data_IF_937170057024
#
_entry.id   IF_937170057024
#
_cell.length_a   1.000
_cell.length_b   1.000
_cell.length_c   1.000
_cell.angle_alpha   90.00
_cell.angle_beta   90.00
_cell.angle_gamma   90.00
#
_symmetry.space_group_name_H-M   'P 1'
#
loop_
_entity.id
_entity.type
_entity.pdbx_description
1 polymer ?
#
# COMPACT_ATOMS: atom_id res chain seq x y z
N UNK A 1 -25.77 10.23 -12.63
CA UNK A 1 -23.96 10.08 -13.09
C UNK A 1 -24.04 9.28 -14.38
N UNK A 2 -24.39 9.85 -16.03
CA UNK A 2 -24.30 8.98 -17.07
C UNK A 2 -22.67 8.59 -17.26
N UNK A 3 -22.12 7.70 -16.60
CA UNK A 3 -20.66 6.73 -16.59
C UNK A 3 -21.20 5.38 -16.96
N UNK A 4 -20.77 5.56 -18.03
CA UNK A 4 -20.56 4.14 -18.74
C UNK A 4 -20.18 2.49 -17.62
N UNK A 5 -21.51 1.55 -17.32
CA UNK A 5 -20.72 0.63 -16.44
C UNK A 5 -20.19 -0.72 -17.35
N UNK A 6 -18.97 -1.35 -16.99
CA UNK A 6 -18.50 -2.20 -17.52
C UNK A 6 -19.38 -3.64 -16.93
N UNK A 7 -19.66 -4.38 -17.24
CA UNK A 7 -19.65 -5.96 -16.57
C UNK A 7 -19.10 -7.21 -17.38
N UNK A 8 -18.20 -7.63 -16.63
CA UNK A 8 -17.37 -8.54 -16.91
C UNK A 8 -17.77 -10.24 -16.61
N UNK A 9 -17.41 -11.19 -17.50
CA UNK A 9 -17.46 -12.68 -17.33
C UNK A 9 -16.94 -13.27 -16.61
N UNK A 10 -17.33 -14.81 -15.55
CA UNK A 10 -16.62 -15.21 -14.74
C UNK A 10 -15.40 -15.56 -14.92
N UNK A 11 -14.96 -16.47 -16.32
CA UNK A 11 -13.71 -16.30 -16.75
C UNK A 11 -12.73 -15.47 -16.90
N UNK A 12 -13.24 -14.20 -17.18
CA UNK A 12 -12.47 -13.04 -17.32
C UNK A 12 -12.00 -12.52 -16.01
N UNK A 13 -13.13 -12.93 -15.25
CA UNK A 13 -12.40 -12.63 -13.45
C UNK A 13 -11.81 -13.45 -13.39
N UNK A 14 -11.65 -14.82 -13.32
CA UNK A 14 -10.83 -15.95 -12.95
C UNK A 14 -9.39 -15.34 -13.45
N UNK A 15 -8.71 -15.20 -14.85
CA UNK A 15 -7.89 -14.98 -15.46
C UNK A 15 -7.35 -13.66 -14.88
N UNK A 16 -8.21 -12.54 -14.31
CA UNK A 16 -7.84 -11.73 -14.08
C UNK A 16 -7.53 -12.10 -12.94
N UNK A 17 -7.88 -12.90 -11.83
CA UNK A 17 -7.43 -12.80 -10.50
C UNK A 17 -5.87 -13.60 -10.63
N UNK A 18 -5.82 -14.52 -11.32
CA UNK A 18 -4.36 -15.50 -11.77
C UNK A 18 -2.81 -14.47 -12.11
N UNK A 19 -3.76 -13.11 -13.21
CA UNK A 19 -2.85 -12.06 -13.59
C UNK A 19 -2.32 -11.27 -12.00
N UNK A 20 -3.60 -11.17 -11.26
CA UNK A 20 -3.07 -9.93 -10.48
C UNK A 20 -2.11 -10.89 -9.11
N UNK A 21 -2.46 -12.18 -8.87
CA UNK A 21 -0.93 -12.79 -8.48
C UNK A 21 0.37 -12.97 -8.91
N UNK A 22 0.54 -12.79 -10.16
CA UNK A 22 1.93 -13.02 -11.03
C UNK A 22 1.97 -11.39 -10.68
N UNK A 23 1.17 -10.54 -10.86
CA UNK A 23 1.28 -9.17 -10.66
C UNK A 23 2.25 -8.14 -8.87
N UNK A 24 1.04 -9.07 -8.47
CA UNK A 24 1.72 -9.04 -6.65
C UNK A 24 2.91 -9.48 -6.82
N UNK A 25 3.23 -10.43 -6.75
CA UNK A 25 4.53 -11.26 -6.38
C UNK A 25 5.75 -10.70 -7.21
N UNK A 26 5.61 -10.00 -8.46
CA UNK A 26 6.70 -9.15 -9.10
C UNK A 26 6.58 -7.89 -8.08
N UNK A 27 5.76 -7.40 -7.86
CA UNK A 27 5.54 -6.15 -7.35
C UNK A 27 6.71 -5.98 -5.89
N UNK A 28 6.04 -6.97 -5.40
CA UNK A 28 7.00 -7.32 -4.22
C UNK A 28 8.43 -7.78 -4.02
N UNK A 29 8.59 -8.30 -5.15
CA UNK A 29 10.27 -8.45 -5.95
C UNK A 29 10.77 -7.33 -6.37
N UNK A 30 10.44 -6.52 -7.18
CA UNK A 30 10.68 -5.17 -7.55
C UNK A 30 11.02 -3.91 -6.43
N UNK A 31 10.39 -4.34 -5.04
CA UNK A 31 10.50 -3.07 -4.31
C UNK A 31 11.76 -2.84 -3.91
N UNK A 32 12.79 -3.77 -3.37
CA UNK A 32 14.15 -3.43 -3.11
C UNK A 32 15.18 -2.37 -3.76
N UNK A 33 14.60 -3.05 -5.45
CA UNK A 33 15.37 -1.75 -6.25
C UNK A 33 14.72 -0.50 -6.24
N UNK A 34 13.55 -0.74 -6.36
CA UNK A 34 12.66 0.59 -6.03
C UNK A 34 13.05 1.58 -4.96
N UNK A 35 13.20 1.01 -3.87
CA UNK A 35 13.73 1.63 -2.34
C UNK A 35 15.28 2.30 -1.90
N UNK A 36 16.22 1.43 -3.24
CA UNK A 36 16.95 1.75 -3.34
C UNK A 36 17.40 3.16 -4.52
N UNK A 37 16.38 3.39 -5.44
CA UNK A 37 16.56 4.27 -6.49
C UNK A 37 16.17 5.63 -5.76
N UNK A 38 14.72 5.04 -4.97
CA UNK A 38 13.80 6.17 -4.15
C UNK A 38 15.04 6.88 -2.93
N UNK A 39 16.09 6.31 -2.50
CA UNK A 39 16.48 6.55 -1.28
C UNK A 39 18.42 7.43 -2.28
N UNK A 40 18.50 7.00 -3.59
CA UNK A 40 19.24 7.93 -4.50
C UNK A 40 18.39 8.95 -4.75
N UNK A 41 17.60 9.05 -5.22
CA UNK A 41 16.74 10.40 -5.55
C UNK A 41 16.38 11.59 -4.58
N UNK A 42 16.00 10.70 -3.65
CA UNK A 42 15.90 11.86 -2.21
C UNK A 42 17.29 12.56 -1.93
N UNK A 43 18.36 12.09 -2.14
CA UNK A 43 19.54 12.14 -1.67
C UNK A 43 19.93 13.41 -2.69
N UNK A 44 19.24 14.20 -3.76
CA UNK A 44 19.51 14.95 -4.90
C UNK A 44 19.55 16.29 -4.23
N UNK A 45 19.73 17.33 -4.22
CA UNK A 45 19.36 18.73 -4.21
C UNK A 45 18.00 19.10 -5.40
N UNK A 46 17.74 20.24 -4.46
CA UNK A 46 16.53 21.45 -5.21
C UNK A 46 15.18 19.99 -4.97
N UNK A 47 14.22 21.08 -6.08
CA UNK A 47 12.96 20.09 -5.99
C UNK A 47 12.76 19.90 -7.42
N UNK A 48 13.91 19.22 -7.80
CA UNK A 48 14.01 18.56 -9.30
C UNK A 48 12.41 17.30 -9.24
N UNK A 49 12.60 16.97 -10.61
CA UNK A 49 11.43 15.89 -10.99
C UNK A 49 11.58 14.85 -10.25
N UNK A 50 13.16 14.09 -10.01
CA UNK A 50 13.10 13.10 -9.34
C UNK A 50 13.17 13.16 -7.62
N UNK A 51 13.69 14.11 -7.12
CA UNK A 51 13.35 14.35 -5.91
C UNK A 51 11.72 14.35 -5.46
N UNK A 52 11.58 15.05 -5.95
CA UNK A 52 9.82 15.25 -5.53
C UNK A 52 8.91 13.55 -5.67
N UNK A 53 8.98 13.51 -6.75
CA UNK A 53 8.10 11.77 -7.17
C UNK A 53 9.34 11.05 -6.49
N UNK A 54 10.14 10.63 -6.15
CA UNK A 54 11.04 9.56 -5.40
C UNK A 54 10.27 10.25 -3.56
N UNK A 55 10.33 11.69 -3.00
CA UNK A 55 9.56 11.28 -2.11
C UNK A 55 8.47 11.27 -1.68
N UNK A 56 7.29 11.51 -2.85
CA UNK A 56 5.59 11.20 -3.39
C UNK A 56 5.74 9.59 -2.81
N UNK A 57 6.63 8.21 -3.33
CA UNK A 57 6.73 7.50 -3.61
C UNK A 57 7.08 6.75 -2.60
N UNK A 58 7.61 7.13 -1.55
CA UNK A 58 8.14 6.53 -0.11
C UNK A 58 6.80 7.31 0.64
N UNK A 59 6.10 8.26 0.44
CA UNK A 59 4.45 8.46 1.70
C UNK A 59 4.06 7.31 0.60
N UNK A 60 3.79 7.12 -0.53
CA UNK A 60 2.69 6.03 -0.80
C UNK A 60 3.09 4.47 -0.33
N UNK A 61 4.07 4.41 -0.53
CA UNK A 61 4.86 2.94 0.03
C UNK A 61 4.89 3.00 1.40
N UNK A 62 4.52 4.14 2.44
CA UNK A 62 4.67 3.72 3.82
C UNK A 62 3.35 4.30 4.21
N UNK A 63 2.53 4.95 3.55
CA UNK A 63 1.62 5.44 4.63
C UNK A 63 0.61 4.94 3.72
N UNK A 64 -0.12 4.58 2.42
CA UNK A 64 -1.14 3.92 1.65
C UNK A 64 -1.89 5.32 1.06
N UNK A 65 -1.64 6.39 1.05
CA UNK A 65 -2.37 7.39 0.41
C UNK A 65 -2.67 6.60 -1.05
N UNK A 66 -4.10 7.22 -1.56
CA UNK A 66 -4.58 7.24 -2.92
C UNK A 66 -3.45 8.46 -3.43
N UNK A 67 -3.24 7.70 -4.62
CA UNK A 67 -2.64 9.38 -5.66
C UNK A 67 -3.20 9.96 -5.88
N UNK A 68 -4.76 10.39 -5.65
CA UNK A 68 -5.33 11.02 -6.24
C UNK A 68 -5.35 11.48 -7.54
N UNK A 69 -6.75 12.49 -8.35
CA UNK A 69 -7.08 13.14 -9.52
C UNK A 69 -7.69 14.19 -9.33
N UNK A 70 -7.08 15.19 -10.15
CA UNK A 70 -7.45 16.00 -10.39
C UNK A 70 -9.22 16.78 -10.55
N UNK A 71 -9.96 16.20 -11.31
CA UNK A 71 -11.33 15.89 -11.45
C UNK A 71 -12.00 15.48 -10.08
N UNK A 72 -11.61 14.50 -9.74
CA UNK A 72 -12.88 14.05 -8.37
C UNK A 72 -11.98 15.20 -7.00
N UNK A 73 -10.93 15.85 -6.96
CA UNK A 73 -11.00 16.77 -6.32
C UNK A 73 -11.32 18.20 -6.29
N UNK A 74 -11.67 18.53 -7.78
CA UNK A 74 -12.72 19.52 -8.07
C UNK A 74 -14.19 19.18 -8.05
N UNK A 75 -14.38 18.43 -8.16
CA UNK A 75 -16.23 17.74 -8.70
C UNK A 75 -16.70 17.59 -7.24
N UNK A 76 -15.73 16.78 -6.29
CA UNK A 76 -15.96 16.06 -4.83
C UNK A 76 -15.69 16.56 -3.87
N UNK A 77 -14.30 17.56 -3.69
CA UNK A 77 -13.91 17.89 -2.26
C UNK A 77 -13.16 16.90 -1.70
N UNK A 78 -12.93 16.11 -2.69
CA UNK A 78 -11.79 14.76 -2.34
C UNK A 78 -10.46 14.56 -2.47
N UNK A 79 -9.69 14.27 -2.05
CA UNK A 79 -8.00 15.06 -2.03
C UNK A 79 -7.54 13.25 -2.27
N UNK A 80 -6.52 13.18 -2.68
CA UNK A 80 -5.22 12.12 -2.96
C UNK A 80 -3.79 12.98 -2.88
N UNK A 81 -2.81 12.45 -3.11
CA UNK A 81 -1.28 12.15 -2.93
C UNK A 81 -0.82 14.02 -3.36
N UNK A 82 -1.29 13.58 -4.65
CA UNK A 82 -0.90 14.56 -6.02
C UNK A 82 -1.75 15.59 -6.25
N UNK A 83 -3.11 15.98 -5.13
CA UNK A 83 -3.56 17.33 -4.84
C UNK A 83 -3.84 17.42 -3.47
N UNK A 84 -3.03 17.17 -2.76
CA UNK A 84 -3.03 17.69 -1.37
C UNK A 84 -2.81 19.42 -1.36
N UNK A 85 -3.23 19.57 -0.55
CA UNK A 85 -2.47 21.35 -0.68
C UNK A 85 -2.21 21.74 1.01
N UNK A 86 -1.57 22.59 1.11
CA UNK A 86 -0.75 23.21 2.23
C UNK A 86 -1.88 22.59 3.22
N UNK A 87 -3.06 23.42 3.42
CA UNK A 87 -3.68 22.81 4.77
C UNK A 87 -4.35 21.44 5.10
N UNK A 88 -3.51 20.73 4.28
CA UNK A 88 -3.77 19.12 4.73
C UNK A 88 -2.48 18.50 5.06
N UNK A 89 -1.21 19.39 5.19
CA UNK A 89 0.01 18.90 5.46
C UNK A 89 0.37 19.63 6.69
N UNK A 90 0.92 19.07 7.96
CA UNK A 90 1.42 19.32 8.95
C UNK A 90 3.17 19.15 8.81
N UNK A 91 4.12 19.48 8.89
CA UNK A 91 5.29 19.11 9.42
C UNK A 91 6.07 19.34 10.63
N UNK A 92 5.92 18.68 11.83
CA UNK A 92 6.67 18.72 13.21
C UNK A 92 8.11 17.73 13.38
N UNK A 93 9.18 18.56 13.02
CA UNK A 93 10.43 17.94 13.23
C UNK A 93 10.93 17.17 12.29
N UNK A 94 10.58 15.69 11.97
CA UNK A 94 11.03 14.80 10.86
C UNK A 94 9.96 13.71 10.58
N UNK A 95 8.56 14.27 11.69
CA UNK A 95 7.04 13.49 11.50
C UNK A 95 6.44 14.67 10.49
N UNK A 96 6.03 14.01 9.25
CA UNK A 96 4.82 14.23 8.81
C UNK A 96 3.56 13.98 8.82
N UNK A 97 2.08 14.92 9.09
CA UNK A 97 1.16 14.82 9.56
C UNK A 97 -0.06 14.96 8.33
N UNK A 98 -0.51 14.37 7.46
CA UNK A 98 -1.43 14.22 6.57
C UNK A 98 -2.89 14.30 7.23
N UNK A 99 -4.02 15.10 7.22
CA UNK A 99 -5.08 15.50 7.40
C UNK A 99 -6.23 15.73 6.64
N UNK A 100 -6.81 14.82 6.11
CA UNK A 100 -7.83 15.35 4.64
C UNK A 100 -8.70 14.65 4.62
N UNK A 101 -9.70 15.64 4.07
CA UNK A 101 -10.56 14.43 2.93
C UNK A 101 -10.57 14.08 1.74
N UNK A 102 -10.82 12.50 1.90
CA UNK A 102 -10.26 11.39 1.21
C UNK A 102 -11.62 11.03 0.35
N UNK A 103 -11.97 10.26 -0.60
CA UNK A 103 -12.45 9.74 -1.48
C UNK A 103 -13.80 9.24 -1.04
N UNK A 104 -14.94 9.79 -1.07
CA UNK A 104 -16.33 9.64 -0.61
C UNK A 104 -16.64 10.63 0.30
N UNK A 105 -15.69 11.64 1.02
CA UNK A 105 -15.53 12.11 1.88
C UNK A 105 -15.25 11.30 3.37
N UNK A 106 -14.10 10.15 3.18
CA UNK A 106 -13.91 9.78 4.51
C UNK A 106 -12.39 10.53 4.71
N UNK A 107 -12.34 11.38 6.31
CA UNK A 107 -11.21 11.33 6.87
C UNK A 107 -10.24 10.56 6.90
N UNK A 108 -9.14 11.43 6.35
CA UNK A 108 -7.69 10.57 6.31
C UNK A 108 -6.98 10.94 7.54
N UNK A 109 -6.48 10.29 8.10
CA UNK A 109 -5.68 10.87 8.61
C UNK A 109 -3.84 9.97 9.12
N UNK A 110 -2.57 10.54 8.44
CA UNK A 110 -1.80 9.43 8.11
C UNK A 110 -0.69 9.92 9.02
N UNK A 111 0.36 9.60 9.27
CA UNK A 111 1.58 9.84 10.02
C UNK A 111 2.73 9.36 8.96
N UNK A 112 3.95 10.12 8.90
CA UNK A 112 5.42 9.34 8.15
C UNK A 112 6.15 9.93 9.20
N UNK A 113 6.91 9.03 10.03
CA UNK A 113 8.36 9.69 10.56
C UNK A 113 9.78 9.77 9.58
N UNK A 114 10.10 10.41 8.54
CA UNK A 114 10.96 10.30 7.85
C UNK A 114 11.57 11.52 7.50
N UNK A 115 12.97 12.00 8.14
CA UNK A 115 13.59 13.34 7.45
C UNK A 115 13.49 13.64 6.53
N UNK A 116 14.21 12.72 5.61
CA UNK A 116 14.61 13.76 4.18
C UNK A 116 13.28 13.96 3.10
N UNK A 117 12.17 12.94 3.61
CA UNK A 117 10.70 13.57 3.25
C UNK A 117 10.04 14.68 4.18
N UNK A 118 10.06 14.56 5.12
CA UNK A 118 9.88 16.02 6.10
C UNK A 118 10.76 17.20 5.46
N UNK A 119 12.19 16.92 5.78
CA UNK A 119 12.76 18.74 4.73
C UNK A 119 12.23 18.90 3.58
N UNK A 120 12.12 17.58 2.10
CA UNK A 120 11.09 17.75 1.13
C UNK A 120 10.23 18.59 1.06
N UNK A 121 8.94 17.97 1.79
CA UNK A 121 7.92 18.61 2.00
C UNK A 121 7.62 20.25 2.50
N UNK A 122 8.92 20.60 3.48
CA UNK A 122 8.70 21.44 4.58
C UNK A 122 9.46 22.49 3.17
N UNK A 123 10.24 22.36 2.37
CA UNK A 123 10.64 23.30 1.19
C UNK A 123 9.34 23.49 0.37
N UNK A 124 8.86 22.51 0.06
CA UNK A 124 7.55 22.32 -1.09
C UNK A 124 6.34 23.18 -0.53
N UNK A 125 6.12 23.48 0.72
CA UNK A 125 5.26 24.40 1.27
C UNK A 125 5.33 25.74 1.01
N UNK A 126 6.86 26.09 1.48
CA UNK A 126 7.30 27.54 0.61
C UNK A 126 6.82 27.82 -0.32
N UNK A 127 7.13 26.51 -1.66
CA UNK A 127 6.48 27.85 -3.29
C UNK A 127 5.17 28.03 -3.31
N UNK A 128 5.14 28.67 -3.82
CA UNK A 128 3.40 29.41 -4.30
C UNK A 128 2.80 28.38 -5.12
N UNK A 129 1.86 27.93 -5.05
CA UNK A 129 0.61 27.27 -5.94
C UNK A 129 -0.52 26.27 -4.75
N UNK A 130 -1.00 26.25 -5.74
CA UNK A 130 -2.51 24.95 -4.95
C UNK A 130 -2.08 24.05 -4.34
N UNK A 131 -1.35 23.31 -5.15
CA UNK A 131 -1.21 22.05 -4.56
C UNK A 131 0.50 22.04 -3.91
N UNK A 132 0.75 20.95 -2.83
CA UNK A 132 1.87 20.81 -1.71
C UNK A 132 2.75 20.48 -3.25
N UNK A 133 2.25 19.31 -3.94
CA UNK A 133 3.66 18.21 -4.61
C UNK A 133 3.98 19.00 -5.84
N UNK A 134 4.68 19.32 -6.35
CA UNK A 134 5.17 20.27 -7.51
C UNK A 134 6.73 19.78 -7.32
N UNK A 135 7.58 20.04 -8.99
CA UNK A 135 8.66 20.16 -9.03
C UNK A 135 8.69 21.42 -10.07
N UNK A 136 10.39 21.97 -9.83
CA UNK A 136 11.16 22.70 -10.42
C UNK A 136 11.54 22.53 -11.77
N UNK A 137 11.63 22.79 -12.91
CA UNK A 137 12.55 22.72 -14.31
C UNK A 137 14.03 23.61 -14.14
N UNK A 138 14.64 23.25 -14.93
CA UNK A 138 15.78 23.58 -15.26
C UNK A 138 15.44 25.20 -15.42
N UNK A 139 14.85 25.81 -15.86
CA UNK A 139 14.38 26.93 -16.15
C UNK A 139 13.78 27.63 -15.08
N UNK A 140 13.58 27.20 -14.22
CA UNK A 140 12.66 27.77 -12.97
C UNK A 140 11.38 27.70 -13.08
N UNK A 141 10.50 27.17 -13.79
CA UNK A 141 9.07 26.54 -13.79
C UNK A 141 8.57 25.38 -12.71
N UNK A 142 7.64 26.26 -12.14
CA UNK A 142 6.64 25.07 -11.45
C UNK A 142 5.98 24.38 -12.32
N UNK A 143 6.13 22.98 -11.68
CA UNK A 143 4.79 22.00 -12.29
C UNK A 143 4.50 21.02 -11.43
N UNK A 144 3.30 21.09 -11.41
CA UNK A 144 2.11 20.76 -10.45
C UNK A 144 2.54 19.22 -10.59
N UNK A 145 2.97 18.09 -9.58
CA UNK A 145 2.86 16.62 -9.85
C UNK A 145 1.37 16.68 -10.35
N UNK A 146 0.84 15.59 -10.86
CA UNK A 146 -0.23 14.66 -11.59
C UNK A 146 -0.10 13.32 -11.59
N UNK A 147 -1.07 12.20 -11.40
CA UNK A 147 -1.19 11.16 -11.45
C UNK A 147 -0.06 10.68 -12.60
N UNK A 148 0.05 10.92 -13.61
CA UNK A 148 0.78 10.31 -14.82
C UNK A 148 1.95 10.82 -14.24
N UNK A 149 2.49 11.52 -14.07
CA UNK A 149 4.04 11.78 -13.65
C UNK A 149 4.34 10.93 -12.57
N UNK A 150 3.95 10.50 -11.87
CA UNK A 150 3.70 9.77 -10.60
C UNK A 150 3.49 7.83 -11.28
N UNK A 151 2.93 7.46 -12.01
CA UNK A 151 2.97 6.53 -12.37
C UNK A 151 3.83 6.20 -13.53
N UNK A 152 4.42 7.06 -14.09
CA UNK A 152 5.69 7.53 -15.09
C UNK A 152 6.88 6.76 -14.45
N UNK A 153 6.99 7.52 -13.27
CA UNK A 153 8.53 7.43 -12.10
C UNK A 153 8.16 6.02 -11.54
N UNK A 154 7.24 5.42 -11.38
CA UNK A 154 6.88 4.01 -10.77
C UNK A 154 7.34 3.03 -11.83
N UNK A 155 7.07 3.34 -13.37
CA UNK A 155 7.87 2.30 -14.42
C UNK A 155 8.69 2.20 -14.36
N UNK A 156 9.45 3.68 -14.41
CA UNK A 156 10.84 3.72 -14.44
C UNK A 156 11.80 2.91 -13.37
N UNK A 157 11.40 3.51 -12.29
CA UNK A 157 12.23 2.53 -11.14
C UNK A 157 11.33 1.17 -10.75
N UNK A 158 10.49 0.90 -11.27
CA UNK A 158 10.03 -0.88 -10.61
C UNK A 158 9.56 -1.40 -12.13
N UNK A 159 9.39 -0.86 -13.06
CA UNK A 159 9.72 -1.94 -14.53
C UNK A 159 7.89 -1.39 -15.08
N UNK A 160 7.34 -1.67 -16.63
CA UNK A 160 6.35 -1.58 -17.08
C UNK A 160 5.40 -2.50 -16.66
N UNK A 161 4.02 -1.92 -16.21
CA UNK A 161 3.37 -2.78 -15.70
C UNK A 161 2.71 -2.52 -14.86
N UNK A 162 3.87 -1.75 -13.64
CA UNK A 162 3.33 -1.25 -11.95
C UNK A 162 2.35 -0.03 -11.75
N UNK A 163 1.86 0.37 -10.88
CA UNK A 163 1.26 1.50 -10.64
C UNK A 163 0.62 1.51 -9.28
N UNK A 164 0.75 3.14 -8.60
CA UNK A 164 -0.08 3.27 -7.44
C UNK A 164 -0.79 2.89 -6.99
N UNK A 165 -1.86 1.71 -7.64
CA UNK A 165 -2.74 0.93 -7.31
C UNK A 165 -1.98 0.09 -6.28
N UNK A 166 -0.61 -0.91 -7.35
CA UNK A 166 -0.31 -2.46 -6.72
C UNK A 166 0.09 -1.76 -4.99
N UNK A 167 0.71 -0.48 -4.68
CA UNK A 167 1.26 -0.93 -3.51
C UNK A 167 0.36 -0.68 -2.66
N UNK A 168 -1.05 -0.25 -2.58
CA UNK A 168 -2.26 -0.40 -1.61
C UNK A 168 -2.54 -2.33 -1.55
N UNK A 169 -2.41 -2.57 -2.87
CA UNK A 169 -3.33 -3.88 -3.02
C UNK A 169 -1.48 -4.93 -2.65
N UNK A 170 -0.70 -4.92 -2.21
CA UNK A 170 0.33 -5.13 -1.41
C UNK A 170 0.22 -4.76 -0.25
N UNK A 171 0.32 -3.81 0.44
CA UNK A 171 -0.27 -2.89 1.59
C UNK A 171 -1.32 -3.86 2.75
N UNK A 172 -2.23 -4.07 1.63
CA UNK A 172 -3.85 -4.44 2.32
C UNK A 172 -3.82 -6.17 2.06
N UNK A 173 -2.75 -7.05 1.59
CA UNK A 173 -2.62 -8.44 1.56
C UNK A 173 -1.48 -8.67 2.78
N UNK A 174 -0.35 -7.41 2.80
CA UNK A 174 0.82 -7.82 4.09
C UNK A 174 -0.01 -7.45 5.35
N UNK A 175 -0.68 -6.35 5.76
CA UNK A 175 -1.68 -6.40 6.63
C UNK A 175 -2.52 -7.60 7.12
N UNK A 176 -3.53 -7.75 6.25
CA UNK A 176 -4.48 -8.78 6.50
C UNK A 176 -3.22 -10.26 6.67
N UNK A 177 -2.45 -10.39 6.13
CA UNK A 177 -1.61 -11.80 6.36
C UNK A 177 -0.79 -11.74 7.66
N UNK A 178 -0.29 -10.88 8.23
CA UNK A 178 -0.10 -10.51 9.68
C UNK A 178 -0.87 -10.67 10.49
N UNK A 179 -2.54 -9.81 10.35
CA UNK A 179 -2.90 -10.27 11.34
C UNK A 179 -3.57 -11.51 11.31
N UNK A 180 -3.75 -12.01 10.46
CA UNK A 180 -3.99 -13.68 10.41
C UNK A 180 -3.11 -14.22 11.60
N UNK A 181 -1.27 -14.34 11.42
CA UNK A 181 -0.57 -14.73 11.77
C UNK A 181 -0.48 -14.51 13.72
N UNK A 182 -0.98 -13.41 13.64
CA UNK A 182 -1.26 -12.86 15.39
C UNK A 182 -2.79 -13.79 15.87
N UNK A 183 -3.81 -13.50 15.29
CA UNK A 183 -4.62 -14.53 15.36
C UNK A 183 -4.56 -15.40 15.69
N UNK A 184 -3.96 -16.17 14.93
CA UNK A 184 -3.40 -17.57 15.27
C UNK A 184 -2.57 -18.27 16.03
N UNK A 185 -1.37 -17.00 16.66
CA UNK A 185 -0.47 -17.22 17.52
C UNK A 185 -1.21 -17.42 19.11
N UNK A 186 -2.63 -16.12 19.38
CA UNK A 186 -3.23 -15.81 20.02
C UNK A 186 -4.03 -17.02 20.44
N UNK A 187 -4.48 -18.08 19.46
CA UNK A 187 -5.29 -19.14 19.14
C UNK A 187 -5.05 -20.50 19.38
N UNK A 188 -3.42 -20.21 19.49
CA UNK A 188 -3.01 -21.46 20.06
C UNK A 188 -2.73 -21.40 21.64
N UNK A 189 -1.98 -20.63 22.30
CA UNK A 189 -2.41 -19.99 23.74
C UNK A 189 -3.30 -20.34 24.63
N UNK A 190 -4.48 -20.15 24.16
CA UNK A 190 -6.38 -20.26 24.29
C UNK A 190 -6.16 -21.97 24.76
N UNK A 191 -5.34 -22.74 23.80
CA UNK A 191 -5.44 -24.13 23.65
C UNK A 191 -6.48 -24.75 22.92
N UNK A 192 -7.14 -26.07 22.74
CA UNK A 192 -7.72 -27.00 21.65
C UNK A 192 -9.15 -26.06 22.25
N UNK A 193 -10.01 -26.02 21.27
CA UNK A 193 -11.53 -25.75 21.41
C UNK A 193 -12.62 -26.85 20.44
N UNK A 194 -13.71 -27.04 21.12
CA UNK A 194 -14.38 -28.03 20.14
C UNK A 194 -14.94 -27.48 19.04
N UNK A 195 -14.62 -28.35 17.84
CA UNK A 195 -14.57 -28.16 16.35
C UNK A 195 -15.43 -27.46 15.88
N UNK A 196 -16.93 -26.70 16.19
CA UNK A 196 -17.77 -26.35 16.23
C UNK A 196 -17.18 -24.59 16.59
N UNK A 197 -16.62 -24.76 17.73
CA UNK A 197 -15.69 -23.81 18.24
C UNK A 197 -14.85 -23.06 17.24
N UNK A 198 -13.52 -23.78 17.15
CA UNK A 198 -12.88 -23.05 16.21
C UNK A 198 -13.42 -22.86 14.73
N UNK A 199 -13.96 -23.90 13.99
CA UNK A 199 -14.55 -22.98 12.55
C UNK A 199 -15.28 -21.48 12.73
N UNK A 200 -15.63 -21.16 13.81
CA UNK A 200 -16.70 -19.54 14.15
C UNK A 200 -15.47 -18.93 14.47
N UNK A 201 -14.62 -18.98 15.44
CA UNK A 201 -13.20 -18.07 15.72
C UNK A 201 -12.67 -17.59 14.65
N UNK A 202 -12.40 -18.74 14.02
CA UNK A 202 -11.51 -19.04 12.28
C UNK A 202 -12.25 -17.69 11.44
N UNK A 203 -13.69 -17.99 11.49
CA UNK A 203 -14.22 -16.78 10.37
C UNK A 203 -14.01 -15.22 11.41
N UNK A 204 -13.98 -15.19 12.13
CA UNK A 204 -14.07 -13.80 13.25
C UNK A 204 -12.89 -13.38 13.16
N UNK A 205 -11.42 -14.57 12.77
CA UNK A 205 -9.89 -13.69 13.12
C UNK A 205 -10.22 -13.16 11.72
N UNK A 206 -11.07 -14.10 10.29
CA UNK A 206 -10.66 -13.32 9.43
C UNK A 206 -11.39 -12.33 8.93
N UNK A 207 -12.65 -12.13 9.50
CA UNK A 207 -13.14 -10.46 9.46
C UNK A 207 -12.61 -9.16 10.11
N UNK A 208 -12.09 -10.10 11.27
CA UNK A 208 -11.24 -8.79 11.93
C UNK A 208 -9.35 -8.42 10.85
N UNK A 209 -9.17 -9.65 10.12
CA UNK A 209 -7.98 -9.50 9.58
C UNK A 209 -8.55 -7.82 8.56
N UNK A 210 -9.55 -8.60 7.97
CA UNK A 210 -9.89 -7.76 6.63
C UNK A 210 -9.87 -6.18 6.94
N UNK A 211 -10.86 -6.45 8.41
CA UNK A 211 -11.47 -4.88 8.69
C UNK A 211 -10.14 -4.37 8.85
N UNK A 212 -8.92 -4.47 10.05
CA UNK A 212 -7.96 -4.14 10.38
C UNK A 212 -6.85 -3.26 8.60
N UNK A 213 -6.81 -4.53 7.47
CA UNK A 213 -6.53 -3.80 6.28
C UNK A 213 -7.56 -2.92 5.84
N UNK A 214 -9.19 -3.11 5.95
CA UNK A 214 -9.60 -1.90 5.44
C UNK A 214 -9.73 -0.68 6.03
N UNK A 215 -9.15 -0.86 7.55
CA UNK A 215 -8.96 0.83 8.37
C UNK A 215 -7.41 1.61 7.43
N UNK A 216 -6.49 0.77 7.92
CA UNK A 216 -5.45 1.13 6.75
C UNK A 216 -5.43 1.81 5.95
N UNK A 217 -6.17 1.00 5.15
CA UNK A 217 -5.96 1.84 3.88
C UNK A 217 -7.41 2.48 3.54
N UNK A 218 -8.19 3.51 4.54
CA UNK A 218 -9.25 4.03 4.33
C UNK A 218 -10.51 3.40 3.00
N UNK A 219 -10.52 2.47 3.49
CA UNK A 219 -11.58 1.29 2.33
C UNK A 219 -12.40 0.65 3.51
N UNK A 220 -13.73 0.84 2.75
CA UNK A 220 -15.03 -0.31 3.58
C UNK A 220 -14.74 -2.02 3.28
N UNK A 221 -14.85 -2.58 4.42
CA UNK A 221 -14.33 -4.31 5.07
C UNK A 221 -14.25 -5.24 2.88
N UNK A 222 -15.39 -4.64 2.60
CA UNK A 222 -15.88 -5.26 1.53
C UNK A 222 -15.01 -5.21 0.41
N UNK A 223 -14.99 -3.55 0.01
CA UNK A 223 -13.80 -3.31 -0.89
C UNK A 223 -12.36 -3.71 -0.62
N UNK A 224 -11.84 -4.05 0.43
CA UNK A 224 -10.64 -3.92 1.13
C UNK A 224 -10.47 -5.95 0.55
N UNK A 225 -11.98 -6.47 1.08
CA UNK A 225 -11.68 -7.80 0.46
C UNK A 225 -11.39 -8.14 -0.46
N UNK A 226 -12.28 -7.88 -1.62
CA UNK A 226 -12.45 -7.78 -3.28
C UNK A 226 -11.06 -7.32 -3.84
N UNK A 227 -10.55 -6.12 -3.86
CA UNK A 227 -9.84 -5.23 -4.38
C UNK A 227 -8.66 -5.17 -3.85
N UNK A 228 -7.85 -5.37 -2.38
CA UNK A 228 -6.54 -4.84 -2.02
C UNK A 228 -6.08 -6.44 -1.64
N UNK A 229 -6.77 -7.17 -0.71
CA UNK A 229 -6.70 -8.64 -0.45
C UNK A 229 -5.97 -9.61 -1.20
N UNK A 230 -5.32 -10.34 -1.37
CA UNK A 230 -5.54 -10.75 -2.19
C UNK A 230 -5.88 -12.67 -1.81
N UNK A 231 -7.00 -13.11 -2.34
CA UNK A 231 -7.46 -14.29 -2.22
C UNK A 231 -6.67 -15.25 -1.00
N UNK A 232 -5.72 -15.87 -1.39
CA UNK A 232 -4.85 -17.19 -0.87
C UNK A 232 -4.87 -16.76 0.38
N UNK A 233 -4.33 -15.29 0.93
CA UNK A 233 -3.87 -15.38 2.55
C UNK A 233 -4.57 -16.08 3.45
N UNK A 234 -6.29 -15.59 2.56
CA UNK A 234 -7.50 -16.13 3.37
C UNK A 234 -7.56 -17.69 3.53
N UNK A 235 -7.50 -18.34 2.11
CA UNK A 235 -7.55 -19.62 2.12
C UNK A 235 -6.18 -20.51 2.74
N UNK A 236 -5.37 -19.98 2.46
CA UNK A 236 -3.94 -20.14 3.38
C UNK A 236 -4.49 -20.08 4.44
N UNK A 237 -4.54 -19.39 5.52
CA UNK A 237 -5.29 -19.44 7.14
C UNK A 237 -6.20 -20.48 7.07
N UNK A 238 -7.29 -20.57 6.68
CA UNK A 238 -8.27 -21.64 6.55
C UNK A 238 -7.69 -23.33 6.74
N UNK A 239 -6.53 -23.39 5.96
CA UNK A 239 -6.01 -24.57 5.87
C UNK A 239 -4.79 -24.81 7.48
N UNK A 240 -4.57 -23.83 8.27
CA UNK A 240 -3.90 -23.50 9.30
C UNK A 240 -2.83 -22.87 8.74
N UNK A 241 -2.04 -22.29 7.78
CA UNK A 241 -0.98 -21.85 7.44
C UNK A 241 -1.09 -20.59 7.54
N UNK A 242 -0.22 -19.67 8.24
CA UNK A 242 0.14 -18.29 8.11
C UNK A 242 1.30 -18.16 7.89
N UNK A 243 2.11 -16.99 7.31
CA UNK A 243 3.29 -16.03 7.58
C UNK A 243 3.98 -16.28 8.92
N UNK A 244 5.02 -17.22 9.19
CA UNK A 244 5.78 -17.40 9.68
C UNK A 244 6.85 -16.19 10.69
N UNK A 245 6.85 -14.71 10.17
CA UNK A 245 7.29 -13.21 10.26
C UNK A 245 5.76 -12.60 10.15
N UNK A 246 5.87 -11.81 11.15
CA UNK A 246 4.87 -10.41 10.87
C UNK A 246 5.62 -9.39 11.70
N UNK A 247 4.42 -8.52 11.50
CA UNK A 247 4.86 -7.16 12.56
C UNK A 247 3.71 -6.92 13.50
N UNK A 248 3.95 -6.46 14.74
CA UNK A 248 3.23 -6.13 15.85
C UNK A 248 2.03 -5.03 14.96
N UNK A 249 2.59 -3.68 14.86
CA UNK A 249 2.01 -3.24 14.11
C UNK A 249 2.04 -2.48 13.06
N UNK A 250 1.41 -1.63 11.87
CA UNK A 250 1.61 -0.86 10.85
C UNK A 250 2.81 -0.19 10.94
N UNK A 251 3.01 0.36 11.80
CA UNK A 251 3.59 1.16 12.33
C UNK A 251 5.35 0.71 12.60
N UNK A 252 5.32 -0.70 12.97
CA UNK A 252 6.85 -1.42 13.24
C UNK A 252 6.86 -1.10 11.27
N UNK A 253 6.10 -1.25 10.53
CA UNK A 253 6.44 -1.41 9.02
C UNK A 253 6.61 -0.27 8.46
N UNK A 254 6.21 0.84 8.88
CA UNK A 254 6.72 2.17 8.45
C UNK A 254 7.75 2.94 9.17
N UNK A 255 8.21 2.41 10.04
CA UNK A 255 9.51 2.61 10.57
C UNK A 255 11.10 1.71 10.09
N UNK A 256 10.61 0.93 8.89
CA UNK A 256 11.53 0.01 8.51
C UNK A 256 12.24 1.25 7.11
N UNK A 257 13.07 1.62 7.82
CA UNK A 257 13.44 3.09 6.86
C UNK A 257 14.57 1.92 5.74
N UNK A 258 14.90 0.99 6.07
CA UNK A 258 15.76 -0.11 5.14
C UNK A 258 15.63 0.03 3.80
N UNK A 259 16.15 -0.48 2.49
CA UNK A 259 16.41 -0.49 1.02
C UNK A 259 16.09 -2.12 1.12
N UNK A 260 15.83 -2.51 1.82
CA UNK A 260 15.81 -4.45 1.74
C UNK A 260 13.94 -4.42 1.84
N UNK A 261 13.90 -5.78 2.24
CA UNK A 261 12.10 -5.98 2.63
C UNK A 261 12.13 -6.34 3.71
N UNK A 262 11.07 -5.46 4.36
CA UNK A 262 10.89 -6.12 5.94
C UNK A 262 10.94 -7.59 6.03
N UNK A 263 11.20 -7.87 7.32
CA UNK A 263 10.77 -9.50 7.54
C UNK A 263 9.63 -9.91 7.05
N UNK A 264 8.41 -9.44 7.68
CA UNK A 264 7.08 -9.68 7.32
C UNK A 264 6.92 -9.46 5.56
N UNK A 265 7.30 -8.54 4.59
CA UNK A 265 7.52 -8.65 3.25
C UNK A 265 8.09 -9.71 3.03
N UNK A 266 8.87 -10.49 3.20
CA UNK A 266 10.10 -11.49 2.96
C UNK A 266 9.47 -12.83 2.98
N UNK A 267 8.40 -13.00 4.39
CA UNK A 267 7.86 -13.90 4.92
C UNK A 267 6.38 -14.46 4.04
N UNK A 268 5.41 -12.96 3.92
CA UNK A 268 4.63 -13.06 2.79
C UNK A 268 4.91 -13.61 1.22
N UNK A 269 6.14 -12.63 0.62
CA UNK A 269 6.53 -13.01 -0.82
C UNK A 269 6.97 -14.32 -0.74
N UNK A 270 7.50 -15.32 0.02
CA UNK A 270 7.71 -16.71 0.36
C UNK A 270 6.79 -17.46 0.59
N UNK A 271 5.25 -17.08 1.00
CA UNK A 271 4.25 -17.98 1.19
C UNK A 271 3.43 -17.68 -0.05
N UNK A 272 3.69 -16.67 -0.70
CA UNK A 272 2.86 -16.76 -2.26
C UNK A 272 3.89 -16.62 -3.10
N UNK A 273 5.11 -17.02 -3.38
CA UNK A 273 5.58 -17.58 -4.04
C UNK A 273 5.98 -18.88 -4.06
N UNK A 274 5.41 -19.52 -3.11
CA UNK A 274 4.86 -20.89 -3.62
C UNK A 274 3.91 -21.62 -4.26
N UNK A 275 4.24 -22.57 -5.31
CA UNK A 275 3.64 -23.20 -6.53
C UNK A 275 2.44 -23.36 -5.75
N UNK A 276 0.98 -23.33 -5.97
CA UNK A 276 -0.31 -23.78 -6.24
C UNK A 276 -0.40 -25.22 -6.45
N UNK A 277 0.63 -26.33 -5.82
CA UNK A 277 0.17 -27.76 -5.74
C UNK A 277 2.12 -28.64 -5.34
N UNK A 278 2.10 -28.89 -4.37
CA UNK A 278 3.34 -29.73 -3.88
C UNK A 278 2.34 -30.61 -2.78
N UNK A 279 1.12 -31.25 -3.07
CA UNK A 279 1.40 -32.35 -2.33
C UNK A 279 2.60 -33.11 -2.08
N UNK A 280 3.57 -33.48 -0.68
CA UNK A 280 3.89 -34.24 -0.86
C UNK A 280 3.18 -35.44 -0.43
N UNK A 281 3.49 -36.17 -2.03
CA UNK A 281 3.78 -37.82 -2.12
C UNK A 281 4.91 -38.18 -1.41
N UNK A 282 4.88 -38.64 -0.01
CA UNK A 282 5.63 -39.76 0.75
C UNK A 282 5.73 -40.61 -0.48
N UNK A 283 7.61 -40.45 -0.68
CA UNK A 283 7.77 -41.42 -1.51
C UNK A 283 8.12 -42.59 -0.27
N UNK A 284 7.34 -43.65 -0.64
CA UNK A 284 7.67 -45.13 -0.01
C UNK A 284 9.25 -45.42 0.51
#
# INVERSE_FOLDING_TARGET
AGRWQYRYSEAHTQRQQDAKFKRIVGFARALPKMRRRVNADLRKRGLGRERVLAGMLRILGTCFIRPGSERYAEEHGSFGLATLRARHVKVKGDTLVFDYPGKSGVRQHRELRDRSVATLVRQLLKVPGRDVFKFVLDDGAVVDVRRRHLNEYIQEVMGPGYSAKDFRTWAGTLICACALARSRESLKAEGDCAPVKQKTVLKKSMVSAVREASEHLGNTPAVARASYIYPSVLALFERGQVVDRYFKSVDELAAHAGEGMHCSEKALLHMLGRPKGGSKQAAV
#
